data_IF_260868245010
#
_entry.id   IF_260868245010
#
_cell.length_a   1.000
_cell.length_b   1.000
_cell.length_c   1.000
_cell.angle_alpha   90.00
_cell.angle_beta   90.00
_cell.angle_gamma   90.00
#
_symmetry.space_group_name_H-M   'P 1'
#
loop_
_entity.id
_entity.type
_entity.pdbx_description
1 polymer ?
#
# COMPACT_ATOMS: atom_id res chain seq x y z
N UNK A 1 7.58 -2.97 16.28
CA UNK A 1 7.35 -1.75 15.42
C UNK A 1 5.87 -1.54 16.03
N UNK A 2 5.75 0.25 16.77
CA UNK A 2 4.53 0.58 17.34
C UNK A 2 3.86 1.48 16.21
N UNK A 3 3.45 1.00 15.05
CA UNK A 3 3.01 1.61 14.08
C UNK A 3 1.49 1.12 13.66
N UNK A 4 0.49 2.24 13.65
CA UNK A 4 -0.84 1.82 13.06
C UNK A 4 -0.88 1.47 11.10
N UNK A 5 0.28 1.48 10.73
CA UNK A 5 0.31 1.93 9.35
C UNK A 5 1.86 1.53 8.65
N UNK A 6 2.19 0.45 8.07
CA UNK A 6 3.75 0.10 7.79
C UNK A 6 3.62 0.14 6.42
N UNK A 7 4.64 1.03 5.79
CA UNK A 7 4.82 1.04 4.07
C UNK A 7 6.00 0.56 3.95
N UNK A 8 5.96 -0.25 2.93
CA UNK A 8 7.50 -0.88 2.90
C UNK A 8 7.70 -1.30 1.55
N UNK A 9 8.83 -0.98 0.66
CA UNK A 9 9.28 -0.96 -0.61
C UNK A 9 9.85 -2.55 -1.13
N UNK A 10 11.21 -2.53 -1.99
CA UNK A 10 12.10 -3.46 -2.31
C UNK A 10 11.27 -4.79 -3.27
N UNK A 11 9.92 -5.08 -3.10
CA UNK A 11 9.83 -6.21 -3.88
C UNK A 11 9.15 -5.77 -5.24
N UNK A 12 9.00 -4.91 -5.94
CA UNK A 12 8.65 -4.27 -6.49
C UNK A 12 7.28 -4.28 -7.45
N UNK A 13 6.29 -4.98 -6.69
CA UNK A 13 5.39 -5.33 -6.78
C UNK A 13 3.79 -4.70 -5.83
N UNK A 14 2.60 -4.09 -5.92
CA UNK A 14 1.72 -3.64 -5.10
C UNK A 14 1.20 -4.52 -4.13
N UNK A 15 0.99 -3.93 -2.85
CA UNK A 15 0.54 -4.79 -1.92
C UNK A 15 -0.09 -3.88 -1.08
N UNK A 16 -1.52 -3.98 -0.82
CA UNK A 16 -2.17 -3.28 0.17
C UNK A 16 -3.57 -4.44 0.53
N UNK A 17 -2.68 -4.52 2.71
CA UNK A 17 -3.89 -4.99 3.18
C UNK A 17 -4.00 -4.57 4.68
N UNK A 18 -4.88 -5.15 5.78
CA UNK A 18 -5.28 -5.06 6.76
C UNK A 18 -4.79 -6.63 7.32
N UNK A 19 -3.77 -6.52 8.81
CA UNK A 19 -3.51 -7.44 9.38
C UNK A 19 -3.69 -7.01 11.11
N UNK A 20 -4.01 -7.77 11.80
CA UNK A 20 -4.41 -7.46 13.09
C UNK A 20 -4.20 -5.89 13.70
N UNK A 21 -5.15 -5.21 12.76
CA UNK A 21 -5.96 -3.80 12.93
C UNK A 21 -4.42 -3.18 12.16
N UNK A 22 -4.00 -3.38 12.09
CA UNK A 22 -2.95 -2.58 11.22
C UNK A 22 -2.62 -2.65 9.27
N UNK A 23 -2.25 -1.27 8.85
CA UNK A 23 -2.07 -1.67 7.48
C UNK A 23 -1.15 -1.51 6.85
N UNK A 24 -0.67 -2.32 5.81
CA UNK A 24 0.35 -3.07 5.37
C UNK A 24 0.51 -2.24 3.45
N UNK A 25 1.40 -1.74 3.11
CA UNK A 25 1.54 -1.24 2.02
C UNK A 25 2.65 -1.28 1.64
N UNK A 26 2.79 -1.47 0.64
CA UNK A 26 3.77 -1.73 -0.30
C UNK A 26 3.78 -1.38 -1.65
N UNK A 27 3.99 0.13 -2.06
CA UNK A 27 3.72 1.00 -3.23
C UNK A 27 3.92 0.24 -4.83
N UNK A 28 4.75 -0.68 -4.97
CA UNK A 28 5.41 -1.14 -5.73
C UNK A 28 6.45 -0.25 -6.92
N UNK A 29 6.63 0.00 -7.67
CA UNK A 29 7.64 0.38 -8.70
C UNK A 29 7.01 1.79 -8.90
N UNK A 30 7.27 2.75 -9.20
CA UNK A 30 6.89 4.11 -10.11
C UNK A 30 7.18 3.80 -11.20
N UNK A 31 8.80 3.60 -11.21
CA UNK A 31 9.43 3.73 -12.77
C UNK A 31 8.77 1.83 -13.42
N UNK A 32 8.28 0.97 -12.98
CA UNK A 32 8.47 -0.40 -13.85
C UNK A 32 10.22 -0.91 -13.48
N UNK A 33 10.79 0.05 -12.81
CA UNK A 33 11.92 -0.91 -12.77
C UNK A 33 12.43 -2.75 -12.56
N UNK A 34 13.26 -2.99 -13.02
CA UNK A 34 13.69 -4.38 -13.32
C UNK A 34 13.97 -4.79 -11.18
N UNK A 35 13.46 -5.56 -11.08
CA UNK A 35 13.63 -6.43 -10.28
C UNK A 35 14.46 -7.66 -9.74
N UNK A 36 15.72 -7.93 -8.88
CA UNK A 36 16.65 -9.56 -9.05
C UNK A 36 15.82 -10.47 -8.39
N UNK A 37 14.46 -10.02 -7.97
CA UNK A 37 13.67 -10.94 -7.01
C UNK A 37 13.09 -12.11 -8.24
N UNK A 38 13.46 -13.46 -7.65
CA UNK A 38 13.29 -14.96 -8.22
C UNK A 38 11.29 -14.83 -8.22
N UNK A 39 10.70 -14.68 -9.40
CA UNK A 39 9.82 -15.40 -10.24
C UNK A 39 8.56 -13.49 -9.92
N UNK A 40 9.89 -12.25 -10.03
CA UNK A 40 9.42 -11.15 -10.32
C UNK A 40 9.29 -10.71 -11.85
N UNK A 41 8.22 -11.04 -12.61
CA UNK A 41 8.73 -10.56 -14.29
C UNK A 41 7.28 -9.92 -14.59
N UNK A 42 7.40 -8.77 -15.23
CA UNK A 42 6.35 -7.94 -15.71
C UNK A 42 6.12 -6.96 -14.67
N UNK A 43 7.33 -6.24 -14.22
CA UNK A 43 7.01 -5.00 -12.97
C UNK A 43 6.21 -4.38 -13.86
N UNK A 44 4.34 -3.78 -12.99
CA UNK A 44 3.82 -2.64 -13.45
C UNK A 44 3.95 -1.29 -12.66
N UNK A 45 4.24 -0.57 -13.36
CA UNK A 45 4.53 0.64 -12.56
C UNK A 45 3.24 1.20 -12.11
N UNK A 46 3.64 1.59 -10.47
CA UNK A 46 2.96 1.89 -9.22
C UNK A 46 3.04 2.53 -8.48
N UNK A 47 2.20 3.64 -7.77
CA UNK A 47 2.60 3.66 -6.47
C UNK A 47 0.98 4.61 -6.06
N UNK A 48 0.97 5.04 -4.99
CA UNK A 48 0.22 5.20 -3.98
C UNK A 48 -0.12 6.77 -3.50
N UNK A 49 -1.22 7.13 -3.45
CA UNK A 49 -1.57 8.44 -3.03
C UNK A 49 -2.64 8.32 -1.75
N UNK A 50 -2.22 8.59 -0.48
CA UNK A 50 -2.67 8.58 0.51
C UNK A 50 -3.49 9.71 1.22
N UNK A 51 -4.95 9.82 1.35
CA UNK A 51 -5.82 11.25 1.69
C UNK A 51 -6.41 10.46 3.34
N UNK A 52 -5.52 11.39 4.66
CA UNK A 52 -5.22 10.80 5.68
C UNK A 52 -6.48 11.92 6.27
N UNK A 53 -7.66 11.45 6.82
CA UNK A 53 -8.49 12.44 7.44
C UNK A 53 -9.18 11.58 8.93
N UNK A 54 -8.77 12.38 9.98
CA UNK A 54 -8.81 11.98 11.49
C UNK A 54 -8.65 10.22 11.51
N UNK A 55 -9.30 9.53 11.43
CA UNK A 55 -9.08 8.30 11.48
C UNK A 55 -8.97 7.43 10.60
N UNK A 56 -9.73 7.75 9.41
CA UNK A 56 -9.74 6.88 8.06
C UNK A 56 -8.70 7.69 7.24
N UNK A 57 -8.12 6.23 6.71
CA UNK A 57 -6.95 6.78 5.16
C UNK A 57 -7.68 5.78 4.04
N UNK A 58 -8.19 6.54 3.49
CA UNK A 58 -8.20 6.55 1.90
C UNK A 58 -7.04 6.53 1.08
N UNK A 59 -6.39 5.16 0.30
CA UNK A 59 -5.30 5.03 -0.22
C UNK A 59 -5.96 4.85 -1.80
N UNK A 60 -5.14 5.91 -2.47
CA UNK A 60 -5.43 5.23 -4.35
C UNK A 60 -4.57 4.78 -4.65
N UNK A 61 -4.46 3.75 -5.12
CA UNK A 61 -3.71 2.78 -6.12
C UNK A 61 -3.45 3.46 -7.48
N UNK A 62 -2.43 3.54 -8.18
CA UNK A 62 -2.49 4.26 -9.36
C UNK A 62 -1.06 2.68 -10.10
N UNK A 63 -1.73 2.17 -11.20
CA UNK A 63 -1.17 1.29 -11.77
C UNK A 63 -1.00 1.58 -13.59
N UNK A 64 -0.19 1.66 -14.19
CA UNK A 64 -0.17 1.63 -15.93
C UNK A 64 0.06 0.40 -16.15
N UNK A 65 -1.11 0.33 -16.79
CA UNK A 65 -1.56 -0.99 -17.26
C UNK A 65 -1.74 -1.38 -19.12
N UNK A 66 -1.39 -1.84 -19.65
CA UNK A 66 -1.25 -1.73 -21.29
C UNK A 66 -1.45 -0.48 -21.66
N UNK A 67 -0.71 0.77 -21.12
CA UNK A 67 -0.33 1.85 -21.57
C UNK A 67 -1.48 2.97 -21.01
N UNK A 68 -2.55 2.20 -20.03
CA UNK A 68 -3.48 3.01 -19.31
C UNK A 68 -3.31 3.15 -17.80
N UNK A 69 -3.72 4.00 -17.23
CA UNK A 69 -3.52 4.45 -15.79
C UNK A 69 -4.57 3.67 -15.43
N UNK A 70 -4.59 2.74 -14.63
CA UNK A 70 -5.82 1.91 -13.59
C UNK A 70 -5.85 2.67 -12.16
N UNK A 71 -6.59 2.91 -11.69
CA UNK A 71 -6.77 3.57 -10.08
C UNK A 71 -7.97 2.48 -9.50
N UNK A 72 -7.48 2.05 -8.47
CA UNK A 72 -7.67 1.26 -7.33
C UNK A 72 -7.73 2.21 -6.02
N UNK A 73 -8.92 2.10 -5.30
CA UNK A 73 -9.09 2.59 -3.93
C UNK A 73 -9.12 1.95 -2.91
N UNK A 74 -8.97 1.66 -1.77
CA UNK A 74 -8.77 1.43 -0.44
C UNK A 74 -9.36 1.77 0.45
N UNK A 75 -10.33 1.70 1.36
CA UNK A 75 -10.58 2.96 2.45
C UNK A 75 -9.78 1.49 3.99
N UNK A 76 -9.30 2.23 5.07
CA UNK A 76 -8.51 1.79 6.05
C UNK A 76 -8.82 2.90 7.21
N UNK A 77 -9.65 2.14 8.20
CA UNK A 77 -10.22 2.90 9.55
C UNK A 77 -9.19 2.48 10.97
N UNK A 78 -8.79 3.42 11.23
CA UNK A 78 -8.35 2.94 13.00
C UNK A 78 -9.50 2.90 13.92
N UNK A 79 -9.35 1.65 14.18
CA UNK A 79 -10.06 1.22 15.34
C UNK A 79 -9.61 1.88 16.87
N UNK A 80 -10.17 2.47 17.26
CA UNK A 80 -9.91 3.01 18.72
C UNK A 80 -10.00 1.81 19.63
N UNK A 81 -10.71 0.94 19.47
CA UNK A 81 -10.72 -0.33 20.54
C UNK A 81 -9.81 -0.69 21.34
N UNK A 82 -10.17 -0.32 22.81
CA UNK A 82 -9.08 0.06 23.65
C UNK A 82 -7.62 -0.70 24.20
N UNK A 83 -6.53 -0.24 23.69
CA UNK A 83 -5.31 -0.07 24.32
C UNK A 83 -4.71 1.03 24.67
N UNK A 84 -5.32 1.43 25.89
CA UNK A 84 -4.68 1.92 27.15
C UNK A 84 -5.29 2.29 28.42
N UNK A 85 -4.98 0.69 28.65
CA UNK A 85 -4.86 0.34 30.56
C UNK A 85 -3.45 0.59 30.49
N UNK A 86 -2.87 1.66 31.18
CA UNK A 86 -1.89 1.75 31.79
C UNK A 86 -2.57 2.76 33.27
#
# INVERSE_FOLDING_TARGET
>A
MDVDMLLTGHTHWFEAFENEGKFFINPGNATGAYSGIPGTSDVIPSFVLMDIQGNVVVTYIYQLVDNEVKVEKVEFKKSYAASKVL
#
